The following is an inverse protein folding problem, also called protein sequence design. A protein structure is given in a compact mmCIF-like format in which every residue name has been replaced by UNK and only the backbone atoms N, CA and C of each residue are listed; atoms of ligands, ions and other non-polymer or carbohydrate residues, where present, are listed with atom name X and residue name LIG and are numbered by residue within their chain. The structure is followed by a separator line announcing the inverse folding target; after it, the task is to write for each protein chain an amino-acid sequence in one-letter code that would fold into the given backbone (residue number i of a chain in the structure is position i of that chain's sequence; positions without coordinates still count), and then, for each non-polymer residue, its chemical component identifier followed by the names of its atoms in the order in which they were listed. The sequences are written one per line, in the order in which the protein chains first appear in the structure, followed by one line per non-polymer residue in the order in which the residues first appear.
data_IF_151292617986
#
_entry.id   IF_151292617986
#
_cell.length_a   1.000
_cell.length_b   1.000
_cell.length_c   1.000
_cell.angle_alpha   90.00
_cell.angle_beta   90.00
_cell.angle_gamma   90.00
#
_symmetry.space_group_name_H-M   'P 1'
#
loop_
_entity.id
_entity.type
_entity.pdbx_description
1 polymer ?
#
# COMPACT_ATOMS: atom_id res chain seq x y z
N UNK A 1 11.36 -1.26 5.16
CA UNK A 1 10.31 -2.09 4.61
C UNK A 1 8.91 -1.17 4.85
N UNK A 2 8.59 -0.49 3.78
CA UNK A 2 7.03 -0.02 4.18
C UNK A 2 5.74 -0.20 3.98
N UNK A 3 4.79 -0.38 4.86
CA UNK A 3 3.59 -1.43 4.89
C UNK A 3 2.48 0.13 5.33
N UNK A 4 1.57 -0.40 4.24
CA UNK A 4 0.19 -0.25 4.37
C UNK A 4 -0.78 -0.78 5.74
N UNK A 5 -1.01 0.23 6.62
CA UNK A 5 -2.13 0.10 7.63
C UNK A 5 -3.30 -0.73 7.37
N UNK A 6 -3.78 -1.52 7.05
CA UNK A 6 -5.36 -2.01 6.51
C UNK A 6 -6.38 -1.10 6.75
N UNK A 7 -6.54 -0.72 8.04
CA UNK A 7 -7.69 -0.22 8.80
C UNK A 7 -7.81 1.27 8.43
N UNK A 8 -6.34 1.70 8.90
CA UNK A 8 -6.23 3.67 8.71
C UNK A 8 -5.55 3.92 7.34
N UNK A 9 -5.50 2.80 6.40
CA UNK A 9 -5.04 3.48 5.48
C UNK A 9 -3.38 3.91 5.43
N UNK A 10 -2.81 3.95 6.55
CA UNK A 10 -1.61 4.93 7.09
C UNK A 10 -0.29 3.83 6.87
N UNK A 11 0.56 4.74 5.70
CA UNK A 11 1.98 4.22 6.03
C UNK A 11 2.85 4.40 7.28
N UNK A 12 3.20 3.29 7.19
CA UNK A 12 4.60 2.88 8.08
C UNK A 12 5.93 2.23 7.48
N UNK A 13 7.10 2.76 8.01
CA UNK A 13 8.89 2.32 7.72
C UNK A 13 8.87 1.64 9.12
N UNK A 14 9.17 0.45 8.52
CA UNK A 14 9.67 -0.48 9.28
C UNK A 14 11.28 -1.07 8.79
N UNK A 15 12.15 -0.68 9.81
CA UNK A 15 13.35 -1.00 9.93
C UNK A 15 13.75 -1.93 10.43
N UNK A 16 13.67 -2.56 11.88
CA UNK A 16 13.77 -3.74 12.04
C UNK A 16 11.87 -4.30 12.33
N UNK A 17 12.19 -5.69 13.15
CA UNK A 17 10.44 -6.77 13.39
C UNK A 17 9.74 -6.16 12.65
N UNK A 18 9.49 -6.56 11.66
CA UNK A 18 9.00 -6.39 10.55
C UNK A 18 7.48 -7.13 11.14
N UNK A 19 6.52 -6.75 10.62
CA UNK A 19 5.28 -7.74 11.26
C UNK A 19 4.88 -8.27 10.35
N UNK A 20 4.29 -9.67 10.46
CA UNK A 20 3.05 -10.15 9.71
C UNK A 20 2.18 -9.24 8.41
N UNK A 21 3.05 -9.50 7.64
CA UNK A 21 1.88 -8.80 5.98
C UNK A 21 1.47 -9.13 5.04
N UNK A 22 0.34 -8.91 4.47
CA UNK A 22 -0.41 -9.56 3.59
C UNK A 22 0.61 -9.32 2.15
N UNK A 23 0.54 -9.71 0.97
CA UNK A 23 1.09 -8.93 -0.21
C UNK A 23 0.15 -8.88 -1.53
N UNK A 24 0.13 -7.89 -1.92
CA UNK A 24 -0.91 -7.76 -2.90
C UNK A 24 -0.16 -7.46 -4.47
N UNK A 25 -0.36 -8.71 -4.95
CA UNK A 25 0.52 -9.22 -6.04
C UNK A 25 0.40 -7.80 -7.19
N UNK A 26 1.21 -7.61 -8.05
CA UNK A 26 0.55 -6.66 -8.80
C UNK A 26 -0.21 -6.77 -10.28
N UNK A 27 -1.34 -6.03 -10.26
CA UNK A 27 -2.31 -6.53 -11.39
C UNK A 27 -2.09 -4.90 -11.96
N UNK A 28 -1.78 -4.47 -13.22
CA UNK A 28 -2.20 -3.57 -13.69
C UNK A 28 -3.13 -2.92 -13.93
N UNK A 29 -3.57 -1.90 -13.55
CA UNK A 29 -4.67 -0.70 -13.79
C UNK A 29 -4.99 0.55 -13.91
N UNK A 30 -6.01 1.43 -14.63
CA UNK A 30 -6.06 2.25 -14.94
C UNK A 30 -6.29 3.27 -13.75
N UNK A 31 -5.65 4.89 -13.38
CA UNK A 31 -5.07 5.42 -12.36
C UNK A 31 -4.92 4.68 -10.91
N UNK A 32 -3.91 4.00 -10.97
CA UNK A 32 -3.26 3.07 -9.70
C UNK A 32 -2.79 4.31 -8.39
N UNK A 33 -3.14 4.45 -7.33
CA UNK A 33 -3.32 4.99 -6.36
C UNK A 33 -1.83 4.67 -5.69
N UNK A 34 -0.99 5.63 -5.85
CA UNK A 34 0.39 5.93 -5.37
C UNK A 34 1.12 6.13 -4.13
N UNK A 35 1.99 5.92 -4.03
CA UNK A 35 2.80 5.90 -2.56
C UNK A 35 2.45 7.62 -2.49
N UNK A 36 2.61 8.81 -3.20
CA UNK A 36 2.14 9.92 -2.90
C UNK A 36 0.75 10.32 -2.54
N UNK A 37 -0.12 9.60 -3.41
CA UNK A 37 -1.65 9.77 -3.04
C UNK A 37 -1.82 8.97 -1.79
N UNK A 38 -1.47 8.26 -1.47
CA UNK A 38 -1.82 7.27 -0.11
C UNK A 38 -1.64 8.08 0.81
N UNK A 39 -0.70 8.89 0.93
CA UNK A 39 -0.43 9.44 2.34
C UNK A 39 -1.38 10.96 2.31
N UNK A 40 -2.34 10.86 0.99
CA UNK A 40 -3.41 12.40 1.58
C UNK A 40 -4.59 11.71 1.25
N UNK A 41 -5.00 10.99 2.05
CA UNK A 41 -6.59 9.87 1.79
C UNK A 41 -7.99 10.22 0.67
N UNK A 42 -8.04 11.29 1.00
CA UNK A 42 -8.99 12.51 0.36
C UNK A 42 -8.61 12.65 -1.16
N UNK A 43 -6.98 12.14 -1.61
CA UNK A 43 -7.04 12.11 -3.23
C UNK A 43 -6.99 11.00 -3.35
N UNK A 44 -6.17 10.17 -2.14
CA UNK A 44 -6.13 7.85 -2.67
C UNK A 44 -7.79 8.02 -3.35
N UNK A 45 -8.54 8.38 -2.11
CA UNK A 45 -9.95 7.83 -2.37
C UNK A 45 -10.46 8.39 -3.78
N UNK A 46 -10.58 9.49 -4.50
CA UNK A 46 -10.65 10.04 -5.82
C UNK A 46 -10.00 9.11 -6.92
N UNK A 47 -9.26 8.22 -6.48
CA UNK A 47 -8.69 7.41 -7.96
C UNK A 47 -9.77 6.06 -7.94
N UNK A 48 -9.66 5.67 -9.42
CA UNK A 48 -9.59 4.69 -9.85
C UNK A 48 -9.55 3.35 -9.04
N UNK A 49 -8.19 3.17 -8.49
CA UNK A 49 -7.83 2.77 -8.38
C UNK A 49 -7.87 2.20 -6.59
N UNK A 50 -8.45 3.17 -6.02
CA UNK A 50 -8.87 3.15 -4.38
C UNK A 50 -9.14 1.69 -4.24
N UNK A 51 -10.36 1.48 -5.12
CA UNK A 51 -11.56 0.65 -4.88
C UNK A 51 -10.56 -0.96 -4.90
N UNK A 52 -9.21 -1.04 -5.52
CA UNK A 52 -8.24 -2.51 -5.40
C UNK A 52 -7.80 -2.33 -3.73
N UNK A 53 -7.61 -0.89 -3.66
CA UNK A 53 -6.71 -0.48 -2.02
C UNK A 53 -7.51 -1.05 -0.84
N UNK A 54 -8.76 -0.21 -1.08
CA UNK A 54 -9.43 -1.03 -0.54
C UNK A 54 -9.78 -2.19 -0.34
N UNK A 55 -10.38 -2.99 -1.39
CA UNK A 55 -10.68 -4.59 -1.34
C UNK A 55 -9.74 -5.23 -0.75
N UNK A 56 -8.17 -5.14 -1.20
CA UNK A 56 -7.37 -5.59 -0.58
C UNK A 56 -7.26 -5.73 0.89
N UNK A 57 -7.20 -4.38 1.50
CA UNK A 57 -7.35 -4.60 2.86
C UNK A 57 -8.28 -4.99 3.65
N UNK A 58 -9.40 -4.93 3.07
CA UNK A 58 -10.31 -5.67 3.43
C UNK A 58 -10.32 -6.87 3.60
N UNK A 59 -9.55 -7.85 2.80
CA UNK A 59 -9.02 -8.89 2.31
C UNK A 59 -7.93 -9.61 3.27
N UNK A 60 -7.04 -8.65 3.25
CA UNK A 60 -5.82 -9.19 4.37
C UNK A 60 -6.98 -9.33 5.98
N UNK A 61 -7.63 -8.25 6.41
CA UNK A 61 -8.21 -8.12 7.31
C UNK A 61 -9.11 -9.40 7.57
N UNK A 62 -9.79 -10.24 6.87
CA UNK A 62 -9.82 -11.09 6.94
C UNK A 62 -8.94 -12.50 7.44
N UNK A 63 -7.81 -12.50 6.88
CA UNK A 63 -6.64 -13.72 6.95
C UNK A 63 -6.32 -12.81 8.34
N UNK A 64 -6.26 -12.14 9.01
CA UNK A 64 -5.77 -11.34 10.45
C UNK A 64 -4.56 -10.97 10.24
N UNK A 65 -4.20 -10.35 8.86
CA UNK A 65 -3.32 -9.60 8.62
C UNK A 65 -3.48 -8.03 8.97
N UNK A 66 -3.08 -7.54 9.75
CA UNK A 66 -2.75 -5.75 9.91
C UNK A 66 -2.13 -4.89 9.17
N UNK A 67 -1.34 -5.27 8.32
CA UNK A 67 -0.59 -5.01 7.51
C UNK A 67 -0.74 -5.55 6.20
N UNK A 68 -0.84 -4.67 5.15
CA UNK A 68 -0.50 -5.22 3.43
C UNK A 68 0.84 -4.68 2.88
N UNK A 69 1.35 -5.12 2.12
CA UNK A 69 2.35 -4.69 1.11
C UNK A 69 1.62 -4.48 -0.32
N UNK A 70 2.10 -3.43 -1.02
CA UNK A 70 1.15 -3.22 -2.21
C UNK A 70 1.99 -1.91 -2.97
N UNK A 71 2.78 -2.64 -4.16
CA UNK A 71 3.55 -1.64 -4.81
C UNK A 71 3.47 -0.42 -5.09
N UNK A 72 2.73 0.00 -5.22
CA UNK A 72 2.33 1.43 -5.92
C UNK A 72 2.23 2.35 -5.19
N UNK A 73 1.74 1.93 -3.65
CA UNK A 73 1.32 2.50 -2.44
C UNK A 73 3.07 2.55 -1.37
N UNK A 74 3.81 1.77 -1.35
CA UNK A 74 4.70 0.89 -0.72
C UNK A 74 6.27 1.65 -0.79
N UNK A 75 6.23 1.67 -2.06
CA UNK A 75 7.09 1.95 -3.20
C UNK A 75 7.03 3.41 -3.08
N UNK A 76 7.88 4.27 -2.56
CA UNK A 76 8.23 5.74 -3.08
C UNK A 76 9.19 5.29 -4.74
N UNK A 77 8.59 5.98 -5.84
CA UNK A 77 9.23 6.06 -7.18
C UNK A 77 9.82 7.26 -7.24
N UNK A 78 9.75 7.97 -6.80
CA UNK A 78 10.48 9.30 -6.83
C UNK A 78 12.42 9.34 -5.84
N UNK A 79 12.14 8.05 -4.95
CA UNK A 79 13.12 8.09 -4.70
C UNK A 79 14.14 6.53 -5.13
N UNK A 80 14.99 7.52 -5.97
CA UNK A 80 16.46 6.63 -6.87
C UNK A 80 16.77 5.11 -5.53
N UNK A 81 16.51 5.64 -4.33
CA UNK A 81 17.07 4.23 -3.87
C UNK A 81 16.06 3.22 -3.30
N UNK A 82 15.13 3.24 -3.81
CA UNK A 82 14.18 2.13 -3.80
C UNK A 82 13.83 1.22 -5.07
N UNK A 83 14.95 1.49 -6.29
CA UNK A 83 14.88 1.20 -7.22
C UNK A 83 16.00 0.35 -7.59
N UNK A 84 16.70 -0.03 -6.84
CA UNK A 84 18.25 -0.45 -6.56
C UNK A 84 17.68 -1.90 -6.14
N UNK A 85 17.75 -2.89 -7.56
CA UNK A 85 17.67 -4.45 -7.32
C UNK A 85 19.05 -4.53 -7.19
#
# INVERSE_FOLDING_TARGET
MRLLHTTSFTLQEFFTDIPPYAILSHTWDEEEVTFQDIQILDIARRKHGWSKVEGACIYARKYLFEWIWIDSCCIDKSSSADLSE
#
